data_IF_525488291628
#
_entry.id   IF_525488291628
#
_cell.length_a   1.000
_cell.length_b   1.000
_cell.length_c   1.000
_cell.angle_alpha   90.00
_cell.angle_beta   90.00
_cell.angle_gamma   90.00
#
_symmetry.space_group_name_H-M   'P 1'
#
loop_
_entity.id
_entity.type
_entity.pdbx_description
1 polymer ?
#
# COMPACT_ATOMS: atom_id res chain seq x y z
N UNK A 1 -8.55 6.23 3.24
CA UNK A 1 -7.78 5.74 2.12
C UNK A 1 -8.56 4.71 1.26
N UNK A 2 -8.15 3.50 1.88
CA UNK A 2 -8.93 2.47 1.70
C UNK A 2 -10.46 2.20 1.29
N UNK A 3 -11.05 2.68 2.20
CA UNK A 3 -12.27 3.17 2.41
C UNK A 3 -12.23 5.02 1.82
N UNK A 4 -13.69 4.16 0.59
CA UNK A 4 -13.89 5.89 0.05
C UNK A 4 -14.23 5.43 -1.58
N UNK A 5 -14.14 6.83 -2.50
CA UNK A 5 -13.97 6.68 -3.51
C UNK A 5 -13.10 5.90 -4.69
N UNK A 6 -12.09 6.29 -4.21
CA UNK A 6 -10.98 6.02 -4.73
C UNK A 6 -10.15 4.34 -4.14
N UNK A 7 -11.17 4.05 -2.93
CA UNK A 7 -10.36 2.72 -2.65
C UNK A 7 -10.33 1.26 -3.53
N UNK A 8 -10.98 1.05 -4.56
CA UNK A 8 -10.41 -0.01 -5.55
C UNK A 8 -9.46 0.18 -5.95
N UNK A 9 -8.88 1.60 -6.17
CA UNK A 9 -7.82 1.91 -7.15
C UNK A 9 -6.70 1.61 -6.05
N UNK A 10 -6.58 2.11 -5.06
CA UNK A 10 -6.27 1.77 -4.11
C UNK A 10 -5.38 0.44 -3.51
N UNK A 11 -6.78 -0.19 -3.32
CA UNK A 11 -6.47 -1.93 -2.99
C UNK A 11 -5.46 -2.76 -4.14
N UNK A 12 -5.79 -1.74 -5.98
CA UNK A 12 -5.15 -2.49 -6.57
C UNK A 12 -3.94 -2.06 -6.52
N UNK A 13 -3.41 -0.91 -6.80
CA UNK A 13 -2.26 -0.24 -6.43
C UNK A 13 -1.88 -1.02 -5.63
N UNK A 14 -1.89 -1.46 -4.43
CA UNK A 14 -1.49 -1.66 -3.04
C UNK A 14 -1.31 -3.34 -3.28
N UNK A 15 -2.28 -3.83 -3.88
CA UNK A 15 -1.89 -5.83 -3.79
C UNK A 15 -0.63 -5.63 -5.41
N UNK A 16 -0.61 -5.13 -5.99
CA UNK A 16 0.29 -4.80 -7.22
C UNK A 16 1.89 -4.36 -6.21
N UNK A 17 1.77 -3.34 -5.41
CA UNK A 17 2.53 -3.35 -4.57
C UNK A 17 3.59 -4.50 -3.42
N UNK A 18 2.54 -5.12 -3.12
CA UNK A 18 2.67 -6.34 -2.13
C UNK A 18 3.36 -7.64 -2.57
N UNK A 19 2.79 -7.82 -4.33
CA UNK A 19 3.45 -8.69 -5.26
C UNK A 19 4.63 -8.93 -5.77
N UNK A 20 4.44 -6.93 -6.01
CA UNK A 20 6.24 -6.54 -6.86
C UNK A 20 7.57 -7.05 -6.35
N UNK A 21 8.26 -7.72 -6.95
CA UNK A 21 9.54 -7.82 -7.01
C UNK A 21 10.67 -7.17 -7.58
N UNK A 22 10.08 -5.98 -7.97
CA UNK A 22 11.23 -4.75 -8.47
C UNK A 22 11.71 -4.02 -7.12
N UNK A 23 12.76 -3.49 -7.62
CA UNK A 23 13.63 -2.60 -6.51
C UNK A 23 13.71 -0.76 -7.36
N UNK A 24 12.80 -0.41 -6.74
CA UNK A 24 12.23 -0.34 -5.35
C UNK A 24 10.79 -0.67 -5.77
N UNK A 25 10.07 -1.78 -4.63
CA UNK A 25 9.07 -2.18 -4.95
C UNK A 25 7.83 -1.25 -5.43
N UNK A 26 7.06 -2.01 -6.14
CA UNK A 26 5.79 -1.12 -6.98
C UNK A 26 6.65 -0.09 -7.94
N UNK A 27 7.89 -0.29 -8.52
CA UNK A 27 7.92 0.46 -9.88
C UNK A 27 7.22 0.02 -10.89
N UNK A 28 7.60 -1.26 -11.29
CA UNK A 28 6.06 -2.04 -11.74
C UNK A 28 5.18 -1.26 -12.34
N UNK A 29 4.37 -0.98 -10.81
CA UNK A 29 2.96 -0.85 -10.26
C UNK A 29 2.81 0.41 -10.66
N UNK A 30 3.62 1.24 -10.95
CA UNK A 30 3.68 3.03 -11.43
C UNK A 30 2.05 3.63 -11.18
N UNK A 31 1.85 2.34 -12.82
CA UNK A 31 0.09 3.33 -13.27
C UNK A 31 -0.88 2.99 -12.81
N UNK A 32 -0.91 2.01 -11.81
CA UNK A 32 -2.20 1.82 -10.75
C UNK A 32 -2.02 2.75 -10.03
N UNK A 33 -0.87 3.15 -9.04
CA UNK A 33 -0.24 4.79 -8.25
C UNK A 33 -0.79 5.71 -8.82
N UNK A 34 -0.27 6.13 -10.15
CA UNK A 34 -1.04 7.07 -11.13
C UNK A 34 -2.72 7.02 -10.93
N UNK A 35 -3.46 5.78 -11.49
CA UNK A 35 -4.73 6.08 -11.67
C UNK A 35 -5.27 6.41 -9.73
N UNK A 36 -4.71 5.75 -8.65
CA UNK A 36 -5.29 6.17 -7.63
C UNK A 36 -4.75 7.50 -7.23
N UNK A 37 -3.53 8.02 -7.55
CA UNK A 37 -3.62 9.65 -7.58
C UNK A 37 -4.45 10.69 -8.61
N UNK A 38 -4.52 10.48 -9.59
CA UNK A 38 -5.24 10.63 -10.52
C UNK A 38 -7.14 11.14 -9.46
N UNK A 39 -7.46 9.90 -9.27
CA UNK A 39 -9.10 9.50 -8.24
C UNK A 39 -8.82 10.66 -7.02
N UNK A 40 -7.56 10.57 -6.42
CA UNK A 40 -7.81 11.63 -5.31
C UNK A 40 -7.88 12.67 -5.77
N UNK A 41 -7.14 13.68 -6.70
CA UNK A 41 -7.45 14.76 -7.20
C UNK A 41 -8.58 15.72 -7.73
N UNK A 42 -9.37 14.41 -8.04
CA UNK A 42 -10.50 14.43 -8.42
C UNK A 42 -11.87 14.83 -7.43
N UNK A 43 -11.44 13.98 -6.38
CA UNK A 43 -12.23 14.53 -4.36
C UNK A 43 -10.97 14.87 -3.64
N UNK A 44 -11.20 16.16 -4.07
CA UNK A 44 -9.98 16.92 -3.12
C UNK A 44 -10.88 17.14 -1.63
N UNK A 45 -12.13 17.16 -1.82
CA UNK A 45 -13.17 17.44 -0.79
C UNK A 45 -13.33 16.37 0.05
N UNK A 46 -12.75 15.55 0.16
CA UNK A 46 -12.36 13.83 0.87
C UNK A 46 -11.10 13.47 1.21
N UNK A 47 -9.94 13.85 0.55
CA UNK A 47 -8.67 13.49 0.80
C UNK A 47 -7.68 14.42 1.25
N UNK A 48 -8.43 16.11 0.60
CA UNK A 48 -7.53 17.14 1.34
C UNK A 48 -8.39 17.90 2.23
N UNK A 49 -8.99 17.23 3.38
CA UNK A 49 -9.74 17.13 4.36
C UNK A 49 -8.78 17.56 5.42
N UNK A 50 -8.32 18.70 5.17
CA UNK A 50 -7.43 19.39 6.75
C UNK A 50 -7.35 18.68 7.23
N UNK A 51 -5.79 18.77 7.64
CA UNK A 51 -4.90 18.44 8.78
C UNK A 51 -5.23 18.76 9.73
N UNK A 52 -6.62 19.36 10.37
CA UNK A 52 -7.27 19.89 11.56
C UNK A 52 -8.33 19.31 12.47
N UNK A 53 -9.38 18.27 12.61
CA UNK A 53 -10.40 17.26 12.90
C UNK A 53 -10.75 16.19 12.47
N UNK A 54 -11.02 15.12 13.23
CA UNK A 54 -11.16 13.71 13.48
C UNK A 54 -9.99 12.99 12.91
N UNK A 55 -9.42 12.12 14.01
CA UNK A 55 -10.11 11.45 15.23
C UNK A 55 -11.43 10.87 14.58
N UNK A 56 -11.10 9.56 14.19
CA UNK A 56 -11.22 8.29 13.65
C UNK A 56 -11.36 7.76 12.57
N UNK A 57 -11.02 6.51 12.67
CA UNK A 57 -10.87 5.52 11.59
C UNK A 57 -9.12 5.43 11.22
N UNK A 58 -8.13 5.49 11.78
CA UNK A 58 -6.98 4.72 11.27
C UNK A 58 -7.02 3.84 12.46
N UNK A 59 -6.92 2.40 11.54
CA UNK A 59 -6.36 1.18 13.00
C UNK A 59 -5.42 1.29 12.88
N UNK A 60 -5.20 2.10 14.29
CA UNK A 60 -3.95 2.38 14.80
C UNK A 60 -2.86 0.95 14.61
N UNK A 61 -2.27 0.93 13.60
CA UNK A 61 -1.40 -0.49 13.12
C UNK A 61 -0.55 -0.60 14.58
N UNK A 62 0.02 -0.03 15.87
CA UNK A 62 0.76 -0.06 16.57
C UNK A 62 -0.04 -1.01 17.88
N UNK A 63 -1.33 -1.29 17.20
CA UNK A 63 -1.97 -2.42 18.20
C UNK A 63 -1.61 -3.74 18.01
N UNK A 64 -0.71 -4.28 16.87
CA UNK A 64 -0.43 -5.64 16.92
C UNK A 64 1.00 -5.78 17.61
N UNK A 65 1.25 -5.88 18.49
CA UNK A 65 2.31 -6.74 19.70
C UNK A 65 1.98 -7.28 20.38
N UNK A 66 1.33 -8.50 20.22
CA UNK A 66 2.72 -9.39 20.96
C UNK A 66 2.03 -11.05 20.67
N UNK A 67 3.36 -11.54 19.94
CA UNK A 67 3.55 -13.23 19.80
C UNK A 67 2.58 -14.49 19.48
N UNK A 68 2.59 -14.24 17.73
CA UNK A 68 3.93 -15.82 17.76
C UNK A 68 4.02 -15.92 16.43
N UNK A 69 5.27 -15.93 16.33
CA UNK A 69 6.61 -16.06 15.50
C UNK A 69 5.96 -17.25 14.60
N UNK A 70 6.42 -17.01 13.47
CA UNK A 70 7.55 -17.91 12.51
C UNK A 70 7.50 -18.26 11.15
N UNK A 71 8.66 -17.36 10.35
CA UNK A 71 8.54 -18.31 8.93
C UNK A 71 7.88 -17.88 7.64
N UNK A 72 8.33 -17.26 6.75
CA UNK A 72 9.52 -17.64 5.83
C UNK A 72 9.63 -16.48 5.10
N UNK A 73 10.43 -15.66 5.35
CA UNK A 73 11.08 -15.01 4.16
C UNK A 73 11.86 -15.97 3.09
N UNK A 74 11.92 -16.04 2.17
CA UNK A 74 13.50 -16.86 1.16
C UNK A 74 14.10 -15.13 1.04
N UNK A 75 14.73 -14.39 1.16
CA UNK A 75 16.18 -13.40 0.76
C UNK A 75 16.75 -14.06 -0.23
N UNK A 76 16.68 -13.51 -1.88
CA UNK A 76 18.15 -13.73 -2.54
C UNK A 76 19.05 -14.83 -2.60
N UNK A 77 19.22 -15.17 -3.49
CA UNK A 77 20.18 -15.44 -4.68
C UNK A 77 21.46 -16.79 -4.67
N UNK A 78 21.91 -16.86 -5.69
CA UNK A 78 22.88 -17.48 -6.18
C UNK A 78 22.79 -18.92 -6.76
N UNK A 79 23.20 -19.36 -7.91
CA UNK A 79 23.87 -20.48 -8.62
C UNK A 79 23.36 -21.96 -8.54
N UNK A 80 23.65 -22.37 -9.57
CA UNK A 80 24.26 -23.52 -10.50
C UNK A 80 24.31 -23.56 -11.48
N UNK A 81 25.29 -23.46 -12.15
CA UNK A 81 25.88 -23.57 -13.95
C UNK A 81 25.95 -25.48 -13.34
N UNK A 82 25.23 -25.73 -14.47
CA UNK A 82 26.04 -26.79 -15.46
C UNK A 82 25.43 -27.24 -16.49
#
# INVERSE_FOLDING_TARGET
>A
MATGPCGVDFREAFSCFHYSTAEPKGSDCYEQFKTMQDCFAEYPAVYNKNDGDDDDSMPDLNSLDDENESQEAPKSDAVEKK
#
